data_IF_157121001098
#
_entry.id   IF_157121001098
#
_cell.length_a   1.000
_cell.length_b   1.000
_cell.length_c   1.000
_cell.angle_alpha   90.00
_cell.angle_beta   90.00
_cell.angle_gamma   90.00
#
_symmetry.space_group_name_H-M   'P 1'
#
loop_
_entity.id
_entity.type
_entity.pdbx_description
1 polymer ?
#
# COMPACT_ATOMS: atom_id res chain seq x y z
N UNK A 1 -59.05 37.65 -15.37
CA UNK A 1 -58.53 37.53 -16.99
C UNK A 1 -56.75 38.35 -16.88
N UNK A 2 -56.48 37.02 -16.41
CA UNK A 2 -55.84 35.95 -17.35
C UNK A 2 -54.88 36.24 -18.45
N UNK A 3 -53.68 35.76 -18.00
CA UNK A 3 -52.62 35.27 -18.97
C UNK A 3 -51.86 34.32 -18.29
N UNK A 4 -52.41 33.73 -17.41
CA UNK A 4 -51.39 32.63 -17.00
C UNK A 4 -51.29 31.16 -18.24
N UNK A 5 -50.50 31.14 -18.67
CA UNK A 5 -50.78 30.26 -19.97
C UNK A 5 -49.26 29.85 -20.63
N UNK A 6 -48.58 31.12 -20.76
CA UNK A 6 -47.25 30.97 -21.75
C UNK A 6 -45.75 30.51 -20.98
N UNK A 7 -46.14 30.15 -19.50
CA UNK A 7 -44.49 29.37 -19.01
C UNK A 7 -44.42 27.65 -19.01
N UNK A 8 -45.88 27.37 -18.76
CA UNK A 8 -45.98 26.08 -18.26
C UNK A 8 -46.34 25.28 -19.60
N UNK A 9 -45.92 25.52 -20.41
CA UNK A 9 -45.82 24.56 -21.99
C UNK A 9 -44.32 24.24 -22.73
N UNK A 10 -43.63 24.45 -21.97
CA UNK A 10 -42.42 24.18 -22.28
C UNK A 10 -41.08 23.00 -21.62
N UNK A 11 -41.73 23.11 -20.08
CA UNK A 11 -41.67 22.13 -19.31
C UNK A 11 -42.16 20.40 -19.65
N UNK A 12 -43.47 20.40 -20.21
CA UNK A 12 -43.50 19.23 -20.53
C UNK A 12 -43.41 18.41 -21.34
N UNK A 13 -42.69 18.87 -22.35
CA UNK A 13 -42.60 18.45 -24.03
C UNK A 13 -41.50 17.62 -23.78
N UNK A 14 -40.25 17.69 -23.20
CA UNK A 14 -39.05 16.76 -22.95
C UNK A 14 -38.76 15.86 -22.18
N UNK A 15 -39.70 15.85 -20.94
CA UNK A 15 -40.12 14.72 -20.30
C UNK A 15 -41.08 13.57 -20.84
N UNK A 16 -41.12 13.09 -21.91
CA UNK A 16 -41.76 12.24 -22.21
C UNK A 16 -41.76 11.53 -23.82
N UNK A 17 -40.22 11.45 -23.76
CA UNK A 17 -39.48 10.45 -25.34
C UNK A 17 -38.32 9.93 -25.12
N UNK A 18 -37.78 9.97 -23.61
CA UNK A 18 -36.79 9.23 -23.64
C UNK A 18 -36.86 8.20 -22.49
N UNK A 19 -37.89 7.28 -22.87
CA UNK A 19 -37.76 5.77 -22.19
C UNK A 19 -38.04 5.22 -23.35
N UNK A 20 -37.25 3.86 -23.77
CA UNK A 20 -36.94 2.87 -24.80
C UNK A 20 -35.46 3.29 -25.42
N UNK A 21 -34.81 3.79 -24.82
CA UNK A 21 -33.15 3.52 -25.82
C UNK A 21 -32.84 1.95 -25.05
N UNK A 22 -32.83 0.98 -25.91
CA UNK A 22 -32.15 -0.24 -25.54
C UNK A 22 -30.70 0.06 -24.45
N UNK A 23 -30.68 0.08 -23.73
CA UNK A 23 -29.64 -0.11 -22.68
C UNK A 23 -28.99 -1.82 -23.50
N UNK A 24 -28.05 -1.18 -24.62
CA UNK A 24 -27.25 -2.40 -25.57
C UNK A 24 -26.42 -2.63 -24.00
N UNK A 25 -26.59 -3.93 -23.15
CA UNK A 25 -26.00 -4.46 -22.17
C UNK A 25 -24.97 -5.40 -23.63
N UNK A 26 -24.39 -5.15 -23.83
CA UNK A 26 -22.86 -5.21 -24.46
C UNK A 26 -22.43 -6.41 -23.12
N UNK A 27 -23.11 -7.65 -23.45
CA UNK A 27 -21.98 -8.25 -22.60
C UNK A 27 -20.70 -8.39 -22.98
N UNK A 28 -19.43 -7.83 -22.53
CA UNK A 28 -18.36 -8.08 -22.26
C UNK A 28 -17.91 -9.28 -21.79
N UNK A 29 -18.18 -9.93 -22.35
CA UNK A 29 -17.35 -11.61 -21.57
C UNK A 29 -15.60 -10.91 -21.79
N UNK A 30 -15.28 -10.35 -20.49
CA UNK A 30 -13.67 -10.23 -20.04
C UNK A 30 -13.61 -11.95 -20.08
N UNK A 31 -12.88 -12.12 -20.86
CA UNK A 31 -11.94 -13.18 -20.44
C UNK A 31 -11.25 -13.18 -19.84
N UNK A 32 -11.37 -13.03 -18.46
CA UNK A 32 -10.13 -13.04 -17.16
C UNK A 32 -8.90 -13.78 -17.61
N UNK A 33 -8.48 -13.28 -18.53
CA UNK A 33 -7.04 -13.36 -18.66
C UNK A 33 -5.99 -12.99 -17.63
N UNK A 34 -6.78 -13.15 -16.27
CA UNK A 34 -5.49 -13.17 -15.12
C UNK A 34 -5.03 -14.58 -15.20
N UNK A 35 -4.04 -14.44 -15.81
CA UNK A 35 -2.96 -15.59 -15.93
C UNK A 35 -2.50 -15.62 -14.67
N UNK A 36 -2.62 -17.56 -13.55
CA UNK A 36 -2.83 -16.93 -12.53
C UNK A 36 -0.95 -16.57 -12.10
N UNK A 37 -0.67 -16.02 -11.83
CA UNK A 37 0.73 -15.53 -11.52
C UNK A 37 1.63 -16.69 -10.50
N UNK A 38 2.33 -17.14 -10.72
CA UNK A 38 2.97 -18.08 -9.67
C UNK A 38 3.17 -17.61 -8.55
N UNK A 39 2.19 -17.27 -7.72
CA UNK A 39 2.87 -16.52 -6.38
C UNK A 39 3.78 -16.62 -5.39
N UNK A 40 4.55 -17.91 -5.77
CA UNK A 40 6.01 -18.73 -5.64
C UNK A 40 6.86 -17.96 -5.99
N UNK A 41 6.54 -17.44 -7.51
CA UNK A 41 8.30 -16.77 -7.67
C UNK A 41 8.09 -15.49 -7.08
N UNK A 42 8.79 -14.68 -6.36
CA UNK A 42 8.86 -13.37 -5.95
C UNK A 42 10.17 -12.84 -6.74
N UNK A 43 10.58 -11.53 -6.95
CA UNK A 43 9.62 -10.77 -6.43
C UNK A 43 8.00 -10.51 -7.21
N UNK A 44 6.81 -10.10 -6.68
CA UNK A 44 5.53 -10.13 -7.77
C UNK A 44 4.81 -8.91 -7.67
N UNK A 45 5.38 -8.01 -6.89
CA UNK A 45 4.13 -6.82 -6.32
C UNK A 45 3.82 -5.71 -7.29
N UNK A 46 5.50 -5.54 -7.76
CA UNK A 46 5.79 -4.49 -8.68
C UNK A 46 6.60 -4.60 -9.87
N UNK A 47 7.47 -5.86 -10.13
CA UNK A 47 8.24 -6.70 -10.96
C UNK A 47 8.18 -8.20 -10.81
N UNK A 48 8.69 -8.48 -11.98
CA UNK A 48 9.13 -10.08 -11.60
C UNK A 48 10.66 -10.54 -11.30
N UNK A 49 11.22 -12.10 -10.95
CA UNK A 49 12.02 -12.44 -11.78
C UNK A 49 12.52 -12.17 -13.32
N UNK A 50 11.93 -12.67 -14.42
CA UNK A 50 11.40 -12.30 -15.57
C UNK A 50 11.82 -11.27 -15.72
N UNK A 51 11.15 -10.06 -15.30
CA UNK A 51 11.35 -8.57 -16.10
C UNK A 51 12.29 -7.71 -15.32
N UNK A 52 13.45 -8.21 -14.48
CA UNK A 52 14.12 -7.77 -13.34
C UNK A 52 15.47 -7.32 -14.36
N UNK A 53 15.82 -8.08 -15.47
CA UNK A 53 16.89 -7.83 -16.71
C UNK A 53 16.62 -6.66 -17.17
N UNK A 54 15.07 -6.50 -17.61
CA UNK A 54 14.72 -5.07 -18.46
C UNK A 54 14.79 -4.10 -17.87
N UNK A 55 14.40 -4.15 -16.49
CA UNK A 55 14.28 -3.47 -14.94
C UNK A 55 15.70 -2.58 -15.06
N UNK A 56 16.72 -3.49 -15.12
CA UNK A 56 17.81 -3.45 -14.58
C UNK A 56 18.60 -1.91 -15.81
N UNK A 57 18.19 -2.98 -17.16
CA UNK A 57 18.79 -2.03 -18.42
C UNK A 57 17.89 -0.60 -18.12
N UNK A 58 16.42 -0.53 -17.95
CA UNK A 58 15.84 0.94 -17.90
C UNK A 58 16.83 2.03 -16.73
N UNK A 59 17.23 0.90 -15.94
CA UNK A 59 17.56 2.11 -14.62
C UNK A 59 19.13 3.08 -15.27
N UNK A 60 19.85 2.14 -16.27
CA UNK A 60 21.03 2.56 -17.00
C UNK A 60 20.55 3.82 -17.81
N UNK A 61 19.64 4.11 -17.88
CA UNK A 61 19.85 5.32 -18.88
C UNK A 61 18.48 6.66 -18.12
N UNK A 62 18.88 7.72 -19.11
CA UNK A 62 18.19 8.86 -18.40
C UNK A 62 16.89 9.05 -18.85
N UNK A 63 15.69 9.20 -18.10
CA UNK A 63 16.42 10.82 -16.49
C UNK A 63 16.60 9.22 -15.44
N UNK A 64 16.59 7.73 -15.43
CA UNK A 64 16.25 6.88 -14.99
C UNK A 64 17.85 6.76 -13.92
N UNK A 65 18.70 6.87 -14.74
CA UNK A 65 20.33 6.34 -14.38
C UNK A 65 20.69 7.77 -13.32
N UNK A 66 20.42 8.80 -13.26
CA UNK A 66 20.87 10.06 -12.23
C UNK A 66 19.81 9.50 -10.61
N UNK A 67 18.56 9.30 -11.22
CA UNK A 67 17.54 8.70 -9.94
C UNK A 67 17.97 7.73 -9.30
N UNK A 68 18.78 6.47 -9.97
CA UNK A 68 19.41 5.39 -9.64
C UNK A 68 20.83 5.94 -8.56
N UNK A 69 21.00 6.30 -9.52
CA UNK A 69 22.85 6.85 -8.84
C UNK A 69 22.56 7.45 -7.53
N UNK A 70 21.31 8.49 -7.11
CA UNK A 70 20.70 8.66 -6.13
C UNK A 70 20.71 7.67 -5.17
N UNK A 71 19.58 6.85 -5.58
CA UNK A 71 18.58 6.09 -4.64
C UNK A 71 20.32 4.64 -4.19
N UNK A 72 21.31 4.38 -4.57
CA UNK A 72 22.47 3.86 -4.41
C UNK A 72 23.24 4.78 -3.58
N UNK A 73 23.61 5.59 -3.96
CA UNK A 73 24.12 6.69 -2.74
C UNK A 73 23.10 6.62 -1.40
N UNK A 74 21.92 6.55 -1.50
CA UNK A 74 21.14 7.03 -0.12
C UNK A 74 21.21 5.14 0.39
N UNK A 75 20.65 3.89 -0.36
CA UNK A 75 20.73 2.97 0.23
C UNK A 75 22.41 2.27 0.76
N UNK A 76 23.51 3.24 0.32
CA UNK A 76 25.04 3.21 0.75
C UNK A 76 25.09 3.34 2.50
N UNK A 77 24.44 4.70 1.92
CA UNK A 77 24.49 5.81 3.50
C UNK A 77 23.36 4.81 4.49
N UNK A 78 22.18 3.78 4.29
CA UNK A 78 21.62 3.62 5.06
C UNK A 78 22.29 2.27 5.36
N UNK A 79 22.87 1.60 5.18
CA UNK A 79 23.74 0.14 4.92
C UNK A 79 24.58 0.41 5.98
N UNK A 80 25.09 1.52 6.21
CA UNK A 80 26.19 1.94 6.91
C UNK A 80 26.21 2.49 8.41
N UNK A 81 24.76 3.04 8.56
CA UNK A 81 24.20 3.33 9.44
C UNK A 81 24.12 2.39 10.75
N UNK A 82 24.21 2.83 11.90
CA UNK A 82 24.30 2.16 13.03
C UNK A 82 22.48 2.22 12.66
N UNK A 83 21.56 0.68 13.36
CA UNK A 83 20.29 -0.03 13.54
C UNK A 83 19.59 1.22 14.26
N UNK A 84 18.29 1.91 14.04
CA UNK A 84 17.73 2.53 15.01
C UNK A 84 17.11 2.07 16.06
N UNK A 85 17.38 2.74 17.49
CA UNK A 85 17.26 2.30 18.70
C UNK A 85 15.76 3.20 18.91
N UNK A 86 14.96 3.81 18.07
CA UNK A 86 13.49 4.52 18.48
C UNK A 86 13.02 3.44 17.83
N UNK A 87 11.59 3.55 18.84
CA UNK A 87 10.46 3.12 18.37
C UNK A 87 9.57 3.47 16.98
N UNK A 88 9.12 2.84 16.39
CA UNK A 88 8.34 3.47 14.99
C UNK A 88 7.13 3.27 15.69
N UNK A 89 6.55 4.33 16.09
CA UNK A 89 5.07 4.64 16.37
C UNK A 89 4.86 5.72 16.34
N UNK A 90 3.55 6.59 15.69
CA UNK A 90 3.67 8.02 14.60
C UNK A 90 4.08 8.51 13.78
N UNK A 91 3.60 9.02 12.98
CA UNK A 91 3.55 9.49 11.68
C UNK A 91 5.28 10.18 11.09
N UNK A 92 5.64 10.76 12.16
CA UNK A 92 7.20 11.03 11.75
C UNK A 92 8.56 10.22 12.12
N UNK A 93 8.22 8.93 12.67
CA UNK A 93 8.68 7.71 12.58
C UNK A 93 8.67 7.03 11.94
N UNK A 94 7.10 6.34 11.50
CA UNK A 94 6.44 5.34 10.32
C UNK A 94 7.41 5.70 9.29
N UNK A 95 7.17 6.88 8.52
CA UNK A 95 7.28 7.07 7.39
C UNK A 95 8.97 7.02 7.05
N UNK A 96 10.09 7.36 7.64
CA UNK A 96 11.44 7.45 7.48
C UNK A 96 11.84 5.84 7.81
N UNK A 97 11.04 4.65 8.51
CA UNK A 97 11.58 3.43 8.42
C UNK A 97 10.80 3.01 7.39
N UNK A 98 9.44 3.24 6.78
CA UNK A 98 9.07 2.71 5.30
C UNK A 98 10.29 3.28 4.17
N UNK A 99 10.39 4.31 3.94
CA UNK A 99 11.76 5.12 3.10
C UNK A 99 12.67 4.14 2.60
N UNK A 100 13.41 3.80 4.37
CA UNK A 100 14.50 3.28 5.01
C UNK A 100 14.67 1.68 4.17
N UNK A 101 13.49 0.82 4.39
CA UNK A 101 13.21 -0.10 4.45
C UNK A 101 13.38 -0.59 2.54
N UNK A 102 12.77 0.15 2.40
CA UNK A 102 12.40 0.31 0.90
C UNK A 102 13.24 0.92 0.01
N UNK A 103 14.18 1.76 0.53
CA UNK A 103 15.27 1.83 -0.58
C UNK A 103 16.47 0.90 -0.34
N UNK A 104 16.46 -0.28 0.57
CA UNK A 104 17.27 -1.19 0.84
C UNK A 104 16.89 -2.07 0.10
N UNK A 105 15.81 -2.47 0.25
CA UNK A 105 14.90 -3.96 -0.04
C UNK A 105 15.13 -3.50 -1.40
N UNK A 106 14.53 -2.61 -2.40
CA UNK A 106 15.11 -2.15 -3.91
C UNK A 106 16.21 -2.28 -4.19
N UNK A 107 17.50 -1.67 -3.73
CA UNK A 107 18.95 -1.77 -4.14
C UNK A 107 19.26 -3.36 -3.96
N UNK A 108 18.54 -3.86 -2.72
CA UNK A 108 18.80 -5.44 -2.72
C UNK A 108 18.53 -6.36 -3.75
N UNK A 109 17.12 -5.82 -4.43
CA UNK A 109 16.52 -7.19 -5.70
C UNK A 109 17.14 -6.71 -6.74
N UNK A 110 17.23 -5.46 -6.91
CA UNK A 110 17.96 -5.09 -8.32
C UNK A 110 19.21 -5.50 -8.30
N UNK A 111 20.32 -5.06 -6.97
CA UNK A 111 21.84 -5.67 -7.40
C UNK A 111 22.43 -6.80 -7.12
N UNK A 112 21.28 -7.57 -6.36
CA UNK A 112 22.00 -8.74 -5.43
C UNK A 112 22.31 -8.53 -3.92
N UNK A 113 23.28 -7.43 -4.23
CA UNK A 113 24.42 -7.05 -2.47
C UNK A 113 23.64 -7.36 -1.49
N UNK A 114 24.21 -8.40 -0.92
CA UNK A 114 23.55 -8.96 0.44
C UNK A 114 23.36 -7.84 1.72
N UNK A 115 24.59 -6.65 1.33
CA UNK A 115 24.75 -6.20 2.49
C UNK A 115 23.44 -5.08 3.02
N UNK A 116 22.75 -5.05 1.53
CA UNK A 116 21.48 -4.41 1.47
C UNK A 116 19.99 -4.78 2.01
N UNK A 117 20.03 -6.35 1.75
CA UNK A 117 19.18 -7.36 1.74
C UNK A 117 19.33 -7.60 3.58
N UNK A 118 20.60 -7.87 4.11
CA UNK A 118 20.77 -8.05 5.93
C UNK A 118 20.34 -6.72 6.47
N UNK A 119 20.53 -5.66 5.87
CA UNK A 119 20.13 -4.50 6.69
C UNK A 119 18.86 -3.81 6.82
N UNK A 120 18.18 -4.17 5.31
CA UNK A 120 17.03 -4.58 5.51
C UNK A 120 15.92 -5.37 6.25
N UNK A 121 16.39 -6.71 6.18
CA UNK A 121 15.82 -7.48 7.24
C UNK A 121 15.97 -7.10 8.85
N UNK A 122 17.26 -6.52 9.06
CA UNK A 122 17.67 -6.11 10.72
C UNK A 122 16.17 -5.04 10.78
N UNK A 123 16.07 -4.38 9.92
CA UNK A 123 15.70 -2.76 10.24
C UNK A 123 13.87 -3.75 9.98
N UNK A 124 13.66 -4.33 9.60
CA UNK A 124 12.15 -5.23 9.36
C UNK A 124 11.87 -5.86 10.73
N UNK A 125 12.84 -6.47 11.28
CA UNK A 125 12.90 -7.18 12.83
C UNK A 125 12.40 -6.80 13.41
N UNK A 126 13.37 -5.17 14.00
CA UNK A 126 13.30 -4.19 14.60
C UNK A 126 11.69 -3.82 14.73
N UNK A 127 11.26 -3.52 13.27
CA UNK A 127 10.23 -3.10 13.33
C UNK A 127 8.73 -4.15 13.49
N UNK A 128 8.92 -5.48 13.41
CA UNK A 128 7.91 -6.62 13.77
C UNK A 128 8.18 -6.62 15.23
N UNK A 129 9.62 -6.59 16.09
CA UNK A 129 9.60 -6.35 17.37
C UNK A 129 8.98 -5.85 18.19
N UNK A 130 8.69 -4.38 17.68
CA UNK A 130 7.44 -3.89 18.30
C UNK A 130 6.21 -4.29 19.21
N UNK A 131 5.55 -3.99 20.34
CA UNK A 131 4.12 -3.75 20.29
C UNK A 131 3.30 -3.58 19.57
N UNK A 132 2.89 -2.62 18.96
CA UNK A 132 2.29 -2.09 18.64
C UNK A 132 2.87 -0.96 17.06
N UNK A 133 2.10 -0.63 15.77
CA UNK A 133 2.60 0.29 15.23
C UNK A 133 1.23 1.16 15.39
N UNK A 134 0.45 1.38 16.23
CA UNK A 134 -0.59 1.98 16.20
C UNK A 134 -0.45 3.08 17.50
N UNK A 135 -0.94 4.31 17.89
CA UNK A 135 -0.90 4.73 19.45
C UNK A 135 -2.61 5.06 19.50
N UNK A 136 -3.34 4.11 20.16
CA UNK A 136 -5.04 4.24 20.69
C UNK A 136 -5.21 5.73 21.14
N UNK A 137 -6.45 6.28 20.48
CA UNK A 137 -6.61 7.54 20.97
C UNK A 137 -8.10 7.79 21.31
N UNK A 138 -9.03 8.66 21.62
CA UNK A 138 -10.34 8.78 22.02
C UNK A 138 -11.03 8.02 20.67
N UNK A 139 -10.47 9.18 19.59
CA UNK A 139 -11.25 9.00 18.07
C UNK A 139 -10.17 8.23 17.52
N UNK A 140 -9.70 7.54 17.39
CA UNK A 140 -9.34 6.26 16.21
C UNK A 140 -8.37 4.87 17.93
N UNK A 141 -8.87 3.91 17.79
CA UNK A 141 -8.63 2.73 18.76
C UNK A 141 -7.55 1.77 17.74
N UNK A 142 -7.65 1.90 16.47
CA UNK A 142 -7.27 0.67 15.64
C UNK A 142 -6.33 1.08 14.79
N UNK A 143 -6.21 0.95 13.56
CA UNK A 143 -5.27 1.40 12.43
C UNK A 143 -5.16 2.56 12.32
N UNK A 144 -3.64 2.80 12.21
CA UNK A 144 -3.85 4.61 11.56
C UNK A 144 -2.55 4.58 10.26
N UNK A 145 -2.02 5.85 10.19
CA UNK A 145 -1.53 6.39 9.14
C UNK A 145 -0.17 5.40 9.05
N UNK A 146 0.32 5.30 10.42
CA UNK A 146 1.53 4.94 10.99
C UNK A 146 1.78 3.25 10.60
N UNK A 147 0.22 2.32 10.98
CA UNK A 147 0.15 1.19 10.05
C UNK A 147 -0.05 0.77 9.00
N UNK A 148 -0.34 2.04 8.24
CA UNK A 148 -0.14 1.54 6.90
C UNK A 148 1.17 1.69 6.20
N UNK A 149 2.27 2.86 7.05
CA UNK A 149 3.58 3.08 6.41
C UNK A 149 4.18 1.90 6.89
N UNK A 150 4.07 1.17 8.06
CA UNK A 150 4.57 0.16 8.37
C UNK A 150 4.21 -1.27 7.57
N UNK A 151 2.83 -1.75 7.53
CA UNK A 151 2.65 -2.50 6.14
C UNK A 151 2.99 -2.74 5.31
N UNK A 152 3.15 -1.03 4.22
CA UNK A 152 3.71 -0.94 3.10
C UNK A 152 5.63 -1.56 3.10
N UNK A 153 6.19 -0.73 4.30
CA UNK A 153 7.41 -1.49 4.71
C UNK A 153 7.54 -3.07 4.49
N UNK A 154 7.16 -3.82 5.34
CA UNK A 154 6.59 -5.51 5.56
C UNK A 154 6.52 -5.91 4.33
N UNK A 155 5.43 -5.47 3.40
CA UNK A 155 4.96 -6.08 2.22
C UNK A 155 6.32 -5.61 1.05
N UNK A 156 6.87 -4.80 0.81
CA UNK A 156 8.00 -4.42 0.19
C UNK A 156 8.92 -5.08 0.30
N UNK A 157 9.67 -5.33 1.87
CA UNK A 157 10.74 -6.01 2.39
C UNK A 157 10.39 -7.40 1.63
N UNK A 158 9.05 -8.51 2.33
CA UNK A 158 8.72 -9.58 2.07
C UNK A 158 9.01 -9.90 0.71
N UNK A 159 8.79 -9.17 0.05
CA UNK A 159 8.38 -9.94 -1.84
C UNK A 159 9.78 -9.46 -2.02
N UNK A 160 10.70 -8.63 -1.83
CA UNK A 160 11.92 -8.38 -2.52
C UNK A 160 12.97 -8.56 -1.94
N UNK A 161 13.07 -9.12 -0.85
CA UNK A 161 13.89 -9.76 0.09
C UNK A 161 13.81 -11.43 0.30
N UNK A 162 12.49 -11.70 0.04
CA UNK A 162 11.85 -13.42 0.49
C UNK A 162 13.19 -14.70 0.45
N UNK A 163 13.75 -14.57 -0.84
CA UNK A 163 14.85 -15.26 -0.54
C UNK A 163 15.80 -15.08 0.63
N UNK A 164 16.25 -14.29 1.40
CA UNK A 164 16.63 -14.10 2.44
C UNK A 164 16.13 -14.73 3.92
N UNK A 165 14.97 -15.21 4.00
CA UNK A 165 14.38 -16.24 4.42
C UNK A 165 13.74 -17.19 4.78
N UNK A 166 13.95 -17.44 5.66
CA UNK A 166 13.90 -19.48 5.68
C UNK A 166 12.40 -19.59 6.41
N UNK A 167 12.30 -20.86 6.33
CA UNK A 167 10.53 -20.73 6.84
C UNK A 167 10.06 -20.51 8.25
N UNK A 168 11.42 -20.63 8.92
CA UNK A 168 11.05 -19.75 10.31
C UNK A 168 10.74 -18.43 10.18
N UNK A 169 11.62 -17.76 10.00
CA UNK A 169 11.41 -16.38 9.29
C UNK A 169 10.36 -16.11 8.77
N UNK A 170 9.61 -16.60 7.84
CA UNK A 170 8.40 -16.19 7.05
C UNK A 170 7.31 -17.17 8.04
N UNK A 171 7.69 -17.81 8.91
CA UNK A 171 6.75 -18.20 9.86
C UNK A 171 6.21 -16.90 11.00
N UNK A 172 7.63 -16.34 11.47
CA UNK A 172 7.65 -15.61 12.20
C UNK A 172 6.77 -13.81 12.03
N UNK A 173 7.49 -13.80 10.46
CA UNK A 173 7.36 -12.32 9.56
C UNK A 173 5.61 -12.17 9.61
N UNK A 174 4.85 -13.82 8.80
CA UNK A 174 3.61 -13.96 8.79
C UNK A 174 2.98 -13.17 9.57
N UNK A 175 3.07 -14.22 10.64
CA UNK A 175 2.35 -13.69 12.33
C UNK A 175 2.55 -12.67 12.80
N UNK A 176 4.01 -11.62 13.07
CA UNK A 176 3.88 -10.07 13.68
C UNK A 176 3.30 -9.27 12.78
N UNK A 177 3.23 -9.58 11.07
CA UNK A 177 2.54 -8.71 10.23
C UNK A 177 1.02 -8.51 10.30
N UNK A 178 0.56 -9.64 10.40
CA UNK A 178 -0.97 -9.70 10.59
C UNK A 178 -1.10 -9.52 11.82
N UNK A 179 -0.16 -9.68 12.86
CA UNK A 179 -0.80 -8.93 14.58
C UNK A 179 -0.83 -7.80 14.67
N UNK A 180 0.35 -6.97 13.97
CA UNK A 180 0.82 -5.37 13.78
C UNK A 180 -0.20 -4.62 12.87
N UNK A 181 -0.23 -5.31 11.95
CA UNK A 181 -1.11 -4.47 11.00
C UNK A 181 -2.52 -4.69 10.33
N UNK A 182 -2.93 -5.75 10.29
CA UNK A 182 -3.71 -6.40 9.84
C UNK A 182 -4.98 -6.94 10.59
N UNK A 183 -4.73 -7.03 12.25
CA UNK A 183 -5.60 -7.35 12.81
C UNK A 183 -6.11 -5.66 13.35
N UNK A 184 -5.49 -4.50 13.73
CA UNK A 184 -5.76 -3.29 14.43
C UNK A 184 -6.43 -2.42 13.25
N UNK A 185 -6.82 -3.01 11.87
CA UNK A 185 -7.59 -2.68 10.90
C UNK A 185 -8.66 -3.43 10.75
N UNK A 186 -8.96 -4.38 10.87
CA UNK A 186 -10.16 -5.30 11.21
C UNK A 186 -10.58 -5.17 12.32
N UNK A 187 -10.24 -4.98 13.50
CA UNK A 187 -10.63 -4.36 14.54
C UNK A 187 -11.24 -3.04 14.41
N UNK A 188 -10.71 -1.93 13.40
CA UNK A 188 -11.20 -0.47 13.00
C UNK A 188 -12.76 -0.49 12.07
N UNK A 189 -13.08 -1.81 12.10
CA UNK A 189 -13.96 -1.95 10.98
C UNK A 189 -15.00 -2.79 11.75
N UNK A 190 -14.63 -3.92 12.46
CA UNK A 190 -15.75 -5.16 13.08
C UNK A 190 -15.33 -4.64 14.75
N UNK A 191 -15.10 -3.94 15.46
CA UNK A 191 -15.16 -3.73 16.92
C UNK A 191 -15.26 -2.50 17.28
N UNK A 192 -14.56 -1.70 16.90
CA UNK A 192 -14.57 -0.10 17.60
C UNK A 192 -15.60 0.91 16.66
N UNK A 193 -16.00 -0.10 15.38
CA UNK A 193 -17.58 0.65 15.14
C UNK A 193 -18.63 1.45 16.28
N UNK A 194 -18.60 2.46 16.40
CA UNK A 194 -19.29 3.41 17.47
C UNK A 194 -21.15 3.59 16.69
N UNK A 195 -22.23 2.68 17.81
CA UNK A 195 -23.10 3.25 17.31
C UNK A 195 -23.42 4.76 16.87
N UNK A 196 -22.50 5.82 17.27
CA UNK A 196 -22.69 7.15 17.11
C UNK A 196 -21.52 8.39 16.67
N UNK A 197 -20.32 7.78 16.62
CA UNK A 197 -18.87 8.87 16.13
C UNK A 197 -18.64 8.19 14.80
N UNK A 198 -18.51 9.48 13.78
CA UNK A 198 -17.85 9.91 13.10
C UNK A 198 -16.25 9.38 12.71
N UNK A 199 -15.93 7.95 13.11
CA UNK A 199 -15.24 7.32 12.38
C UNK A 199 -14.83 7.54 10.73
N UNK A 200 -13.80 7.30 9.87
CA UNK A 200 -13.76 7.47 8.44
C UNK A 200 -13.81 6.20 7.81
N UNK A 201 -14.25 4.90 8.68
CA UNK A 201 -14.61 3.75 8.37
C UNK A 201 -16.46 4.08 7.81
N UNK A 202 -17.16 5.25 8.81
CA UNK A 202 -18.59 5.44 8.12
C UNK A 202 -18.86 6.84 7.30
N UNK A 203 -17.77 7.70 7.76
CA UNK A 203 -17.43 8.64 6.99
C UNK A 203 -17.33 9.26 5.76
N UNK A 204 -18.45 9.52 4.29
CA UNK A 204 -17.72 9.88 3.21
C UNK A 204 -17.68 10.77 3.09
N UNK A 205 -17.25 11.89 3.62
CA UNK A 205 -16.16 13.23 3.79
C UNK A 205 -15.65 13.13 5.28
N UNK A 206 -14.36 12.51 4.74
CA UNK A 206 -13.14 12.58 5.68
C UNK A 206 -12.22 12.26 4.80
N UNK A 207 -10.71 13.31 5.24
CA UNK A 207 -9.96 13.14 4.25
C UNK A 207 -8.47 11.40 4.40
N UNK A 208 -9.92 10.93 4.89
CA UNK A 208 -9.21 9.19 4.81
C UNK A 208 -10.16 8.50 3.60
N UNK A 209 -11.13 9.43 2.92
CA UNK A 209 -11.97 8.93 2.12
C UNK A 209 -11.83 7.09 1.69
N UNK A 210 -12.60 6.49 2.81
CA UNK A 210 -12.93 4.88 2.79
C UNK A 210 -12.13 4.07 1.61
N UNK A 211 -11.50 3.31 2.74
CA UNK A 211 -10.98 1.94 1.77
C UNK A 211 -12.04 1.19 1.37
#
# INVERSE_FOLDING_TARGET
>A
MRISIFVAALCALFLLSVVDAPVVTAKRAKKDKREKVEREARPYLYFTPDTLGDFRSKLKREPFASRWGRLIGVANDFAARPLSDKKVVGGDRARPAEGLIEVLSLAYAVTGEKRYGERAKAETWALLAQDAWHEPKSWNKGAELPTAECSMACARFYDWCNDLLNEEDRKYFRERALELGLKPYLASIEQYRPARTDLWVDNYVTNWCGV
#
